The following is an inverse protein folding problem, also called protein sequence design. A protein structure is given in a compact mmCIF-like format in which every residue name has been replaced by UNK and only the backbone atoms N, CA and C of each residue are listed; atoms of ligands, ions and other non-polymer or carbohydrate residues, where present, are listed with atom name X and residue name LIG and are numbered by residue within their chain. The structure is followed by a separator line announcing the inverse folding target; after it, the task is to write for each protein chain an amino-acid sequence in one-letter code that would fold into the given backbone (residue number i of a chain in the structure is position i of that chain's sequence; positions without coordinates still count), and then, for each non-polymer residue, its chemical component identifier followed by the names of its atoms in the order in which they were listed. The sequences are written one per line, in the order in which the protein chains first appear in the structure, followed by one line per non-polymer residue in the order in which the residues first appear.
data_IF_223046827245
#
_entry.id   IF_223046827245
#
_cell.length_a   1.000
_cell.length_b   1.000
_cell.length_c   1.000
_cell.angle_alpha   90.00
_cell.angle_beta   90.00
_cell.angle_gamma   90.00
#
_symmetry.space_group_name_H-M   'P 1'
#
loop_
_entity.id
_entity.type
_entity.pdbx_description
1 polymer ?
#
# COMPACT_ATOMS: atom_id res chain seq x y z
N UNK A 1 8.89 2.17 22.62
CA UNK A 1 9.71 1.61 22.01
C UNK A 1 8.99 0.69 20.52
N UNK A 2 9.36 0.08 19.99
CA UNK A 2 8.77 -0.17 18.53
C UNK A 2 8.68 -1.59 18.47
N UNK A 3 7.08 -2.11 18.19
CA UNK A 3 7.18 -3.21 17.35
C UNK A 3 7.07 -3.38 16.12
N UNK A 4 7.15 -4.49 15.41
CA UNK A 4 6.80 -4.76 14.03
C UNK A 4 5.48 -5.72 13.70
N UNK A 5 4.46 -5.60 13.37
CA UNK A 5 3.44 -6.59 13.26
C UNK A 5 3.36 -6.80 11.98
N UNK A 6 2.50 -7.68 11.31
CA UNK A 6 2.41 -8.38 10.06
C UNK A 6 1.11 -9.45 10.11
N UNK A 7 0.56 -9.41 11.13
CA UNK A 7 -0.84 -10.42 11.10
C UNK A 7 -1.97 -9.64 11.66
N UNK A 8 -2.66 -10.60 12.65
CA UNK A 8 -3.71 -10.06 13.13
C UNK A 8 -3.97 -8.78 14.15
N UNK A 9 -2.74 -8.74 14.10
CA UNK A 9 -2.35 -6.80 15.05
C UNK A 9 -2.07 -6.04 13.86
N UNK A 10 -1.84 -6.31 12.87
CA UNK A 10 -2.19 -5.22 11.67
C UNK A 10 -3.27 -4.06 11.32
N UNK A 11 -3.33 -3.27 11.18
CA UNK A 11 -4.97 -2.36 11.03
C UNK A 11 -5.79 -3.04 10.44
N UNK A 12 -6.82 -2.80 11.40
CA UNK A 12 -7.96 -3.54 10.13
C UNK A 12 -7.99 -5.47 10.91
N UNK A 13 -7.37 -5.93 11.30
CA UNK A 13 -6.96 -7.09 11.23
C UNK A 13 -8.04 -7.40 12.86
N UNK A 14 -8.19 -8.73 12.92
CA UNK A 14 -8.81 -9.32 14.27
C UNK A 14 -7.99 -8.64 15.32
N UNK A 15 -6.85 -8.71 16.02
CA UNK A 15 -5.94 -7.98 17.02
C UNK A 15 -6.02 -6.71 17.05
N UNK A 16 -5.88 -6.12 16.11
CA UNK A 16 -5.72 -4.48 15.85
C UNK A 16 -6.37 -3.71 17.47
N UNK A 17 -7.38 -3.97 18.04
CA UNK A 17 -7.59 -3.37 18.97
C UNK A 17 -7.08 -3.24 20.46
N UNK A 18 -5.72 -4.20 20.43
CA UNK A 18 -4.09 -4.35 21.55
C UNK A 18 -3.64 -2.87 20.78
N UNK A 19 -3.58 -2.60 19.34
CA UNK A 19 -2.88 -1.16 19.09
C UNK A 19 -3.56 0.07 18.61
N UNK A 20 -5.01 -0.22 19.19
CA UNK A 20 -5.49 1.19 18.79
C UNK A 20 -5.44 2.42 19.04
N UNK A 21 -4.85 2.19 20.54
CA UNK A 21 -4.00 3.79 21.01
C UNK A 21 -3.02 4.19 20.75
N UNK A 22 -1.88 3.23 20.54
CA UNK A 22 -0.62 2.86 19.72
C UNK A 22 -0.05 3.89 18.82
N UNK A 23 1.15 4.65 18.48
CA UNK A 23 1.34 5.59 17.25
C UNK A 23 1.19 4.59 16.37
N UNK A 24 0.99 4.45 15.45
CA UNK A 24 1.61 3.78 13.86
C UNK A 24 2.85 4.86 13.40
N UNK A 25 4.07 4.47 13.10
CA UNK A 25 4.91 4.58 12.47
C UNK A 25 5.16 4.01 11.26
N UNK A 26 4.62 3.70 10.60
CA UNK A 26 4.87 3.40 9.21
C UNK A 26 3.78 2.17 8.80
N UNK A 27 2.71 2.38 8.39
CA UNK A 27 1.55 0.97 7.81
C UNK A 27 2.35 0.45 6.81
N UNK A 28 3.61 0.80 6.42
CA UNK A 28 4.46 0.39 4.97
C UNK A 28 5.55 -0.49 5.82
N UNK A 29 5.76 -1.01 6.87
CA UNK A 29 7.21 -1.69 6.67
C UNK A 29 7.33 -3.34 6.05
N UNK A 30 8.75 -3.57 6.40
CA UNK A 30 9.01 -4.79 5.98
C UNK A 30 10.10 -5.19 7.18
N UNK A 31 10.43 -6.48 7.44
CA UNK A 31 11.48 -7.34 7.66
C UNK A 31 12.13 -8.73 6.92
N UNK A 32 13.07 -9.07 7.23
CA UNK A 32 13.70 -10.15 6.47
C UNK A 32 13.03 -11.16 7.17
N UNK A 33 12.16 -12.61 6.61
CA UNK A 33 11.38 -12.82 7.02
C UNK A 33 10.59 -14.07 5.60
N UNK A 34 9.95 -14.87 6.08
CA UNK A 34 8.85 -15.67 5.16
C UNK A 34 7.87 -16.32 5.91
N UNK A 35 6.87 -15.72 5.34
CA UNK A 35 5.60 -15.66 6.07
C UNK A 35 4.69 -16.66 5.22
N UNK A 36 4.07 -17.82 6.28
CA UNK A 36 3.13 -18.67 6.36
C UNK A 36 1.93 -18.32 7.05
N UNK A 37 0.40 -19.63 6.33
CA UNK A 37 -0.39 -19.31 6.88
C UNK A 37 -0.41 -20.35 8.30
N UNK A 38 -1.02 -20.09 9.17
CA UNK A 38 -0.80 -20.42 10.60
C UNK A 38 -2.41 -21.38 10.75
N UNK A 39 -2.71 -21.63 11.58
CA UNK A 39 -3.81 -22.13 11.86
C UNK A 39 -4.87 -21.03 12.57
N UNK A 40 -5.90 -20.54 11.99
CA UNK A 40 -7.03 -19.88 11.91
C UNK A 40 -6.52 -18.37 11.69
N UNK A 41 -6.38 -17.25 11.92
CA UNK A 41 -6.03 -16.07 11.68
C UNK A 41 -4.46 -15.45 11.84
N UNK A 42 -3.76 -16.50 11.95
CA UNK A 42 -2.43 -16.34 12.53
C UNK A 42 -1.03 -16.70 11.51
N UNK A 43 -0.86 -15.76 10.79
CA UNK A 43 0.35 -15.85 10.01
C UNK A 43 1.77 -16.68 11.27
N UNK A 44 2.60 -17.49 10.49
CA UNK A 44 3.89 -17.73 10.65
C UNK A 44 4.74 -17.07 9.92
N UNK A 45 5.61 -16.29 10.98
CA UNK A 45 6.68 -15.74 10.05
C UNK A 45 8.31 -16.54 10.58
N UNK A 46 9.07 -17.31 10.11
CA UNK A 46 9.85 -17.84 9.99
C UNK A 46 10.86 -16.79 10.23
N UNK A 47 12.49 -16.78 10.17
CA UNK A 47 13.70 -16.14 10.11
C UNK A 47 14.15 -16.71 8.54
N UNK A 48 14.12 -15.61 7.63
CA UNK A 48 15.03 -16.03 6.13
C UNK A 48 15.19 -14.43 5.62
N UNK A 49 16.67 -14.79 5.25
CA UNK A 49 17.79 -13.75 4.78
C UNK A 49 17.17 -13.26 3.10
N UNK A 50 16.26 -13.86 2.45
CA UNK A 50 15.97 -13.90 1.13
C UNK A 50 14.75 -13.40 0.80
N UNK A 51 14.01 -13.47 1.55
CA UNK A 51 12.69 -13.14 1.78
C UNK A 51 12.47 -12.20 2.28
N UNK A 52 10.95 -11.21 2.27
CA UNK A 52 10.66 -10.16 2.98
C UNK A 52 9.59 -10.41 3.16
N UNK A 53 9.46 -9.95 4.22
CA UNK A 53 7.36 -9.69 4.93
C UNK A 53 7.18 -8.82 4.58
N UNK A 54 5.94 -8.12 4.87
CA UNK A 54 5.60 -7.22 5.02
C UNK A 54 4.24 -6.74 6.18
N UNK A 55 4.43 -5.93 6.79
CA UNK A 55 3.61 -5.16 7.76
C UNK A 55 3.55 -3.88 8.05
N UNK A 56 3.51 -3.78 9.22
CA UNK A 56 3.30 -2.21 10.02
C UNK A 56 4.36 -1.83 11.26
N UNK A 57 4.75 -0.92 11.71
CA UNK A 57 5.63 -0.45 12.63
C UNK A 57 4.72 0.45 13.77
N UNK A 58 4.77 -0.27 15.14
CA UNK A 58 4.35 0.65 16.30
C UNK A 58 5.47 1.18 16.80
N UNK A 59 4.77 2.88 17.58
CA UNK A 59 5.63 2.61 19.06
C UNK A 59 4.30 2.27 20.29
N UNK A 60 4.83 1.88 21.11
CA UNK A 60 4.22 1.22 22.24
C UNK A 60 5.15 1.21 23.45
N UNK A 61 3.83 1.19 24.55
CA UNK A 61 4.50 1.29 25.92
C UNK A 61 5.20 0.33 26.46
N UNK A 62 5.88 0.03 27.28
CA UNK A 62 6.26 -1.30 28.20
C UNK A 62 5.42 -1.93 28.87
N UNK A 63 3.99 -1.83 28.72
CA UNK A 63 2.94 -2.47 29.40
C UNK A 63 2.19 -2.83 28.41
N UNK A 64 2.20 -2.54 27.44
CA UNK A 64 1.45 -2.99 26.31
C UNK A 64 2.26 -3.95 25.54
N UNK A 65 3.72 -4.13 25.64
CA UNK A 65 4.71 -5.12 24.98
C UNK A 65 4.34 -6.30 25.98
N UNK A 66 4.09 -6.21 27.42
CA UNK A 66 3.39 -7.09 27.95
C UNK A 66 2.65 -7.72 27.62
N UNK A 67 1.27 -7.16 27.25
CA UNK A 67 0.17 -7.53 27.01
C UNK A 67 0.19 -8.89 25.38
N UNK A 68 0.75 -8.09 24.53
CA UNK A 68 1.48 -8.64 23.16
C UNK A 68 2.28 -10.09 23.77
N UNK A 69 2.99 -9.82 24.74
CA UNK A 69 3.68 -11.10 24.99
C UNK A 69 2.47 -12.07 25.71
N UNK A 70 1.90 -11.77 26.34
CA UNK A 70 0.88 -12.43 26.71
C UNK A 70 0.03 -14.07 25.93
N UNK A 71 -0.79 -12.42 24.71
CA UNK A 71 -1.32 -12.74 23.82
C UNK A 71 -0.56 -13.64 22.44
N UNK A 72 0.68 -13.11 22.44
CA UNK A 72 1.30 -14.30 21.36
C UNK A 72 1.99 -15.21 22.15
N UNK A 73 2.17 -15.48 22.93
CA UNK A 73 2.45 -16.61 24.25
C UNK A 73 4.05 -16.62 24.13
N UNK A 74 4.42 -15.47 24.31
CA UNK A 74 5.36 -15.62 24.70
C UNK A 74 6.19 -15.12 25.87
N UNK A 75 7.24 -15.96 26.33
CA UNK A 75 8.19 -15.50 28.01
C UNK A 75 9.06 -15.92 27.83
N UNK A 76 10.11 -15.04 29.03
CA UNK A 76 11.44 -15.27 28.46
C UNK A 76 11.86 -16.52 29.31
N UNK A 77 11.16 -17.06 30.15
CA UNK A 77 11.26 -18.41 30.70
C UNK A 77 10.77 -19.50 30.40
N UNK A 78 10.21 -19.53 29.55
CA UNK A 78 9.14 -20.51 28.84
C UNK A 78 10.63 -21.65 28.24
N UNK A 79 10.45 -22.85 28.00
CA UNK A 79 11.19 -23.57 27.71
C UNK A 79 10.62 -23.86 25.98
N UNK A 80 9.74 -24.06 25.59
CA UNK A 80 8.64 -24.15 24.26
C UNK A 80 7.67 -22.94 24.45
N UNK A 81 8.22 -21.44 24.50
CA UNK A 81 7.30 -20.75 24.11
C UNK A 81 6.30 -20.59 22.53
N UNK A 82 5.26 -19.85 22.17
CA UNK A 82 4.92 -19.75 21.80
C UNK A 82 5.27 -19.51 19.97
N UNK A 83 5.43 -18.13 20.50
CA UNK A 83 6.12 -16.92 19.49
C UNK A 83 7.40 -16.89 19.97
N UNK A 84 8.89 -16.81 19.89
CA UNK A 84 9.89 -15.97 20.35
C UNK A 84 9.90 -14.88 19.46
N UNK A 85 10.46 -13.96 20.71
CA UNK A 85 10.23 -12.30 20.13
C UNK A 85 11.65 -12.19 20.67
N UNK A 86 11.76 -11.15 19.19
CA UNK A 86 13.78 -10.50 19.46
C UNK A 86 12.92 -9.34 18.94
N UNK A 87 14.43 -8.74 18.85
CA UNK A 87 14.86 -7.40 18.27
C UNK A 87 15.50 -7.46 16.96
N UNK A 88 15.08 -7.12 15.65
CA UNK A 88 15.32 -7.00 14.59
C UNK A 88 15.18 -5.54 13.80
N UNK A 89 16.13 -5.37 12.60
CA UNK A 89 15.73 -3.92 11.69
C UNK A 89 15.00 -3.77 10.83
N UNK A 90 13.95 -3.13 11.24
CA UNK A 90 12.98 -3.14 9.94
C UNK A 90 12.73 -2.08 9.36
N UNK A 91 12.79 -1.96 8.03
CA UNK A 91 13.22 -1.05 6.90
C UNK A 91 11.31 -0.08 6.68
N UNK A 92 11.24 0.78 6.93
CA UNK A 92 10.71 1.98 6.08
C UNK A 92 10.74 2.74 5.21
N UNK A 93 9.37 3.59 4.54
CA UNK A 93 10.09 4.63 3.74
C UNK A 93 10.56 5.42 4.20
N UNK A 94 10.75 5.92 5.53
CA UNK A 94 11.03 6.83 6.30
C UNK A 94 13.05 6.52 7.01
N UNK A 95 13.25 4.71 6.52
CA UNK A 95 14.38 4.93 7.03
C UNK A 95 14.19 3.28 7.75
N UNK A 96 15.67 2.91 8.54
CA UNK A 96 15.61 1.23 8.83
C UNK A 96 15.66 2.26 10.75
N UNK A 97 14.45 1.02 11.22
CA UNK A 97 14.65 1.23 12.64
C UNK A 97 14.34 0.05 13.47
N UNK A 98 15.19 -0.13 14.50
CA UNK A 98 14.82 -1.68 15.71
C UNK A 98 13.78 -1.85 16.50
N UNK A 99 13.14 -2.47 16.10
CA UNK A 99 11.80 -3.03 16.51
C UNK A 99 11.41 -4.65 17.10
N UNK A 100 10.79 -4.78 18.32
CA UNK A 100 10.48 -6.00 18.43
C UNK A 100 9.59 -6.84 17.18
N UNK A 101 9.85 -8.36 16.84
CA UNK A 101 9.55 -8.68 16.41
C UNK A 101 8.82 -10.19 16.72
N UNK A 102 8.31 -10.79 16.70
CA UNK A 102 7.41 -12.46 17.17
C UNK A 102 8.02 -13.53 15.57
N UNK A 103 8.46 -14.36 16.32
CA UNK A 103 9.31 -15.39 15.16
C UNK A 103 8.29 -16.33 15.54
N UNK A 104 7.99 -17.46 14.93
CA UNK A 104 7.37 -19.08 15.15
C UNK A 104 8.81 -19.55 14.98
N UNK A 105 9.11 -20.01 16.23
CA UNK A 105 10.63 -20.74 16.28
C UNK A 105 10.64 -22.45 15.88
N UNK A 106 9.50 -23.30 14.88
CA UNK A 106 9.32 -24.10 14.67
C UNK A 106 9.02 -24.29 12.85
N UNK A 107 9.39 -25.34 13.13
CA UNK A 107 9.17 -25.57 11.20
C UNK A 107 7.17 -25.29 10.65
N UNK A 108 7.06 -24.55 9.71
CA UNK A 108 5.77 -24.19 9.36
C UNK A 108 5.40 -25.10 8.69
N UNK A 109 3.96 -25.26 8.70
CA UNK A 109 3.31 -26.44 7.61
C UNK A 109 2.11 -26.24 6.88
N UNK A 110 1.95 -24.69 6.58
CA UNK A 110 1.00 -23.78 5.82
C UNK A 110 1.69 -23.58 4.80
N UNK A 111 1.21 -22.96 4.33
CA UNK A 111 1.36 -22.32 2.68
C UNK A 111 1.90 -20.80 2.75
N UNK A 112 2.68 -20.46 1.71
CA UNK A 112 2.93 -19.63 2.10
C UNK A 112 2.27 -18.83 1.24
N UNK A 113 2.36 -17.32 2.35
CA UNK A 113 1.34 -16.03 2.63
C UNK A 113 1.73 -15.50 1.18
N UNK A 114 0.73 -15.28 0.15
CA UNK A 114 0.80 -14.72 -1.26
C UNK A 114 0.83 -13.05 -1.07
N UNK A 115 1.75 -12.82 -1.94
CA UNK A 115 2.43 -11.35 -1.43
C UNK A 115 3.23 -11.16 -0.40
N UNK A 116 3.83 -11.86 0.23
CA UNK A 116 4.00 -12.00 1.51
C UNK A 116 3.66 -10.55 2.71
N UNK A 117 2.73 -10.49 2.06
CA UNK A 117 1.44 -9.36 3.12
C UNK A 117 0.22 -10.07 3.65
N UNK A 118 0.13 -10.18 4.77
CA UNK A 118 -0.70 -10.92 5.38
C UNK A 118 -2.10 -10.17 4.62
N UNK A 119 -2.27 -9.23 5.40
CA UNK A 119 -3.31 -8.28 4.91
C UNK A 119 -3.77 -8.51 3.48
N UNK A 120 -2.42 -8.37 2.49
CA UNK A 120 -3.05 -8.32 0.91
C UNK A 120 -3.63 -9.92 0.80
N UNK A 121 -2.89 -11.11 1.58
CA UNK A 121 -3.44 -12.42 1.53
C UNK A 121 -4.49 -12.67 1.76
N UNK A 122 -5.21 -11.85 2.98
CA UNK A 122 -6.59 -12.31 3.20
C UNK A 122 -7.66 -11.05 2.04
N UNK A 123 -7.20 -9.99 1.55
CA UNK A 123 -8.26 -9.15 0.94
C UNK A 123 -8.57 -9.70 -0.56
N UNK A 124 -7.19 -10.18 -0.85
CA UNK A 124 -7.40 -10.90 -2.03
C UNK A 124 -8.54 -11.96 -2.26
N UNK A 125 -8.78 -13.03 -1.19
CA UNK A 125 -9.84 -14.15 -0.91
C UNK A 125 -11.47 -13.87 -1.52
N UNK A 126 -11.69 -12.18 -1.02
CA UNK A 126 -13.07 -11.61 -1.65
C UNK A 126 -13.18 -12.04 -3.41
N UNK A 127 -14.45 -12.22 -3.55
CA UNK A 127 -14.95 -11.91 -5.02
C UNK A 127 -15.23 -11.00 -4.99
N UNK A 128 -15.70 -9.88 -4.65
CA UNK A 128 -15.33 -8.18 -5.19
C UNK A 128 -14.99 -8.05 -4.02
N UNK A 129 -14.01 -6.38 -4.55
CA UNK A 129 -13.06 -6.01 -3.49
C UNK A 129 -12.93 -4.55 -4.18
N UNK A 130 -12.92 -3.76 -3.06
CA UNK A 130 -12.24 -2.09 -3.40
C UNK A 130 -10.73 -2.01 -4.02
N UNK A 131 -10.71 -1.24 -5.14
CA UNK A 131 -9.35 -0.84 -5.97
C UNK A 131 -9.86 0.71 -5.77
N UNK A 132 -8.30 1.13 -5.07
CA UNK A 132 -8.26 2.16 -5.08
C UNK A 132 -7.20 2.98 -6.17
N UNK A 133 -6.79 3.09 -7.55
CA UNK A 133 -6.28 4.17 -8.39
C UNK A 133 -5.84 5.40 -8.13
N UNK A 134 -4.63 5.40 -7.58
CA UNK A 134 -4.14 6.90 -7.63
C UNK A 134 -3.20 7.53 -8.75
N UNK A 135 -2.90 6.75 -9.82
CA UNK A 135 -2.27 6.98 -11.37
C UNK A 135 -3.02 6.98 -12.74
N UNK A 136 -2.70 6.12 -13.42
CA UNK A 136 -3.12 6.12 -14.72
C UNK A 136 -4.17 5.21 -14.74
N UNK A 137 -4.66 4.49 -13.82
CA UNK A 137 -5.66 4.20 -13.04
C UNK A 137 -6.78 4.69 -13.04
N UNK A 138 -6.68 5.64 -12.66
CA UNK A 138 -8.22 6.99 -12.79
C UNK A 138 -8.64 6.77 -14.25
N UNK A 139 -7.87 6.85 -15.71
CA UNK A 139 -8.47 6.99 -16.97
C UNK A 139 -8.61 5.17 -17.57
N UNK A 140 -9.46 5.88 -18.36
CA UNK A 140 -10.01 4.53 -18.49
C UNK A 140 -9.35 4.24 -20.20
N UNK A 141 -8.85 4.77 -20.86
CA UNK A 141 -7.95 4.77 -22.21
C UNK A 141 -7.13 3.54 -22.49
N UNK A 142 -6.05 3.36 -21.63
CA UNK A 142 -5.73 1.90 -22.15
C UNK A 142 -6.22 0.62 -21.21
N UNK A 143 -7.73 0.82 -20.49
CA UNK A 143 -8.48 -0.35 -20.34
C UNK A 143 -9.28 -0.73 -21.20
N UNK A 144 -9.91 0.22 -22.47
CA UNK A 144 -10.50 0.07 -23.27
C UNK A 144 -9.26 -0.04 -24.56
N UNK A 145 -8.16 0.00 -24.48
CA UNK A 145 -7.19 -0.29 -25.17
C UNK A 145 -6.70 -2.23 -25.35
N UNK A 146 -6.67 -2.72 -23.86
CA UNK A 146 -6.33 -3.42 -23.50
C UNK A 146 -7.62 -4.64 -23.86
N UNK A 147 -9.34 -4.27 -23.86
CA UNK A 147 -10.47 -4.51 -23.68
C UNK A 147 -11.10 -5.20 -22.72
N UNK A 148 -10.20 -4.38 -21.53
CA UNK A 148 -10.97 -4.53 -20.39
C UNK A 148 -11.62 -3.91 -19.56
N UNK A 149 -11.86 -2.13 -19.61
CA UNK A 149 -12.86 -1.71 -19.33
C UNK A 149 -14.38 -1.92 -18.56
N UNK A 150 -14.75 -2.98 -19.36
CA UNK A 150 -15.92 -3.35 -18.94
C UNK A 150 -15.66 -4.24 -17.54
N UNK A 151 -14.78 -4.43 -16.98
CA UNK A 151 -14.10 -5.11 -15.84
C UNK A 151 -13.97 -3.81 -14.28
N UNK A 152 -13.98 -2.35 -15.19
CA UNK A 152 -14.22 -0.99 -14.08
C UNK A 152 -15.42 -0.61 -14.15
N UNK A 153 -16.59 -0.94 -14.67
CA UNK A 153 -17.30 -0.43 -14.77
C UNK A 153 -18.29 -0.08 -13.80
N UNK A 154 -18.01 -0.10 -12.15
CA UNK A 154 -18.42 0.04 -10.56
C UNK A 154 -17.30 0.87 -10.24
N UNK A 155 -18.20 2.31 -10.42
CA UNK A 155 -16.82 3.31 -9.81
C UNK A 155 -17.97 3.65 -8.67
N UNK A 156 -17.25 3.61 -7.53
CA UNK A 156 -17.69 4.23 -5.79
C UNK A 156 -17.56 5.31 -5.80
N UNK A 157 -16.72 6.31 -6.41
CA UNK A 157 -16.21 7.40 -6.51
C UNK A 157 -15.01 7.99 -5.85
N UNK A 158 -14.77 9.35 -5.87
CA UNK A 158 -13.49 9.53 -5.06
C UNK A 158 -13.31 8.64 -3.58
N UNK A 159 -11.88 8.67 -3.32
CA UNK A 159 -11.23 7.76 -2.26
C UNK A 159 -10.37 9.32 -1.89
N UNK A 160 -10.20 9.21 -0.53
CA UNK A 160 -8.77 9.84 0.10
C UNK A 160 -8.09 8.94 1.13
N UNK A 161 -7.12 9.10 0.79
CA UNK A 161 -5.97 8.10 1.46
C UNK A 161 -5.03 9.28 2.15
N UNK A 162 -5.54 9.35 3.18
CA UNK A 162 -4.59 10.62 4.39
C UNK A 162 -3.03 9.60 5.41
N UNK A 163 -2.32 10.56 5.35
CA UNK A 163 -0.70 10.31 5.46
C UNK A 163 -0.27 9.77 4.40
N UNK A 164 -0.36 9.79 3.20
CA UNK A 164 0.41 9.62 1.74
C UNK A 164 0.48 10.81 1.18
N UNK A 165 1.33 11.01 0.18
CA UNK A 165 1.75 11.96 -0.76
C UNK A 165 1.87 10.84 -2.55
N UNK A 166 1.80 11.80 -2.84
CA UNK A 166 1.56 11.30 -4.52
C UNK A 166 3.16 11.96 -4.72
N UNK A 167 4.07 10.48 -4.78
CA UNK A 167 5.45 10.68 -5.58
C UNK A 167 5.37 9.68 -7.07
N UNK A 168 6.43 10.09 -7.78
CA UNK A 168 6.90 9.19 -9.08
C UNK A 168 8.36 8.73 -8.52
N UNK A 169 8.50 7.70 -8.38
CA UNK A 169 9.51 6.83 -7.21
C UNK A 169 9.94 5.84 -8.61
N UNK A 170 9.58 5.47 -9.29
CA UNK A 170 10.04 4.18 -10.22
C UNK A 170 9.92 4.82 -11.60
N UNK A 171 11.32 4.13 -12.54
CA UNK A 171 11.44 4.81 -13.75
C UNK A 171 11.50 4.13 -14.62
N UNK A 172 10.92 4.24 -15.79
CA UNK A 172 11.03 3.43 -17.12
C UNK A 172 11.95 4.33 -18.14
N UNK A 173 12.33 3.96 -19.56
CA UNK A 173 13.21 4.34 -20.19
C UNK A 173 12.11 6.10 -20.80
N UNK A 174 10.66 5.98 -20.38
CA UNK A 174 10.40 6.93 -20.92
C UNK A 174 9.76 8.01 -19.78
N UNK A 175 10.92 8.30 -18.51
CA UNK A 175 10.38 9.04 -17.22
C UNK A 175 9.36 7.74 -16.62
N UNK A 176 8.70 8.62 -14.97
CA UNK A 176 8.55 7.87 -14.07
C UNK A 176 7.29 7.45 -13.97
N UNK A 177 6.73 6.33 -13.38
CA UNK A 177 5.26 5.91 -13.34
C UNK A 177 5.32 6.73 -11.44
N UNK A 178 3.58 7.01 -11.43
CA UNK A 178 3.26 7.04 -9.74
C UNK A 178 3.23 6.18 -8.77
N UNK A 179 3.47 6.71 -7.50
CA UNK A 179 3.81 5.66 -6.13
C UNK A 179 2.72 6.65 -5.24
N UNK A 180 2.93 6.23 -3.97
CA UNK A 180 2.20 6.21 -3.12
C UNK A 180 3.39 5.89 -2.15
N UNK A 181 3.70 7.33 -0.94
CA UNK A 181 4.72 7.41 -0.36
C UNK A 181 3.66 8.10 0.86
N UNK A 182 4.36 7.12 2.11
CA UNK A 182 4.04 8.00 3.13
C UNK A 182 4.59 9.09 4.01
N UNK A 183 3.58 9.84 4.12
CA UNK A 183 4.03 11.51 4.78
C UNK A 183 2.91 12.08 5.38
N UNK A 184 2.96 12.00 6.79
CA UNK A 184 2.08 12.79 8.06
C UNK A 184 1.34 14.19 7.68
N UNK A 185 -0.03 13.79 7.52
CA UNK A 185 -0.65 15.49 7.03
C UNK A 185 -0.69 15.27 5.89
N UNK A 186 0.00 14.73 4.67
CA UNK A 186 -0.63 14.69 3.64
C UNK A 186 -1.43 13.87 3.07
N UNK A 187 -2.33 14.16 1.73
CA UNK A 187 -3.02 12.80 1.26
C UNK A 187 -3.24 12.61 0.02
N UNK A 188 -3.77 11.57 -0.43
CA UNK A 188 -3.57 11.35 -2.00
C UNK A 188 -5.08 11.06 -2.07
N UNK A 189 -5.74 11.71 -3.21
CA UNK A 189 -7.10 11.13 -3.77
C UNK A 189 -6.94 10.89 -5.00
N UNK A 190 -8.07 9.50 -5.13
CA UNK A 190 -7.82 9.10 -6.37
C UNK A 190 -9.59 8.26 -6.48
N UNK A 191 -9.52 7.32 -7.27
CA UNK A 191 -10.30 6.57 -7.79
C UNK A 191 -10.83 5.32 -7.21
N UNK A 192 -11.82 4.81 -6.48
CA UNK A 192 -12.43 3.55 -6.11
C UNK A 192 -12.86 2.97 -6.69
N UNK A 193 -12.62 1.63 -7.27
CA UNK A 193 -13.51 0.70 -8.28
C UNK A 193 -13.88 -0.45 -7.69
N UNK A 194 -14.79 -0.83 -7.72
CA UNK A 194 -15.17 -2.33 -7.31
C UNK A 194 -14.93 -3.08 -8.50
N UNK A 195 -14.01 -4.29 -8.15
CA UNK A 195 -13.16 -5.30 -8.77
C UNK A 195 -13.65 -6.30 -8.46
N UNK A 196 -13.97 -7.42 -9.46
CA UNK A 196 -13.85 -9.05 -9.08
C UNK A 196 -12.11 -9.40 -9.92
N UNK A 197 -12.48 -10.84 -9.59
CA UNK A 197 -10.99 -11.72 -9.77
C UNK A 197 -10.22 -11.44 -11.51
N UNK A 198 -11.11 -11.40 -11.88
CA UNK A 198 -10.32 -11.23 -13.71
C UNK A 198 -9.75 -9.77 -13.44
N UNK A 199 -10.63 -8.34 -13.04
CA UNK A 199 -9.61 -6.99 -12.72
C UNK A 199 -8.67 -7.13 -12.34
N UNK A 200 -8.39 -8.23 -10.64
CA UNK A 200 -7.50 -8.31 -9.97
C UNK A 200 -6.01 -8.56 -10.73
N UNK A 201 -6.51 -9.83 -11.63
CA UNK A 201 -5.27 -10.74 -12.16
C UNK A 201 -4.87 -9.43 -13.09
N UNK A 202 -5.65 -8.65 -14.21
CA UNK A 202 -5.10 -7.83 -15.25
C UNK A 202 -4.32 -6.54 -14.19
N UNK A 203 -5.07 -6.55 -12.97
CA UNK A 203 -4.03 -5.24 -12.36
C UNK A 203 -2.75 -5.82 -11.99
N UNK A 204 -2.23 -7.07 -11.42
CA UNK A 204 -1.44 -7.62 -10.76
C UNK A 204 0.11 -7.51 -11.94
N UNK A 205 -0.72 -7.63 -13.60
CA UNK A 205 -0.16 -7.71 -14.68
C UNK A 205 0.47 -6.42 -15.05
N UNK A 206 -0.26 -5.75 -15.01
CA UNK A 206 -0.34 -4.54 -15.51
C UNK A 206 0.69 -3.32 -14.03
N UNK A 207 0.44 -3.88 -13.42
CA UNK A 207 1.38 -2.93 -12.49
C UNK A 207 2.79 -3.95 -12.16
N UNK A 208 3.31 -5.36 -12.99
CA UNK A 208 4.26 -5.37 -12.65
C UNK A 208 4.52 -6.44 -11.83
N UNK A 209 3.55 -7.03 -11.24
CA UNK A 209 3.94 -7.41 -9.60
C UNK A 209 4.94 -8.63 -9.35
N UNK A 210 4.31 -9.98 -10.32
CA UNK A 210 5.76 -10.95 -11.02
C UNK A 210 7.20 -10.08 -10.79
N UNK A 211 7.18 -8.99 -11.99
CA UNK A 211 8.49 -8.55 -11.85
C UNK A 211 9.02 -7.73 -11.01
N UNK A 212 8.50 -7.62 -9.88
CA UNK A 212 8.65 -6.61 -8.94
C UNK A 212 8.73 -5.38 -9.04
N UNK A 213 8.01 -4.79 -9.59
CA UNK A 213 7.43 -3.37 -10.11
C UNK A 213 7.62 -2.54 -8.84
N UNK A 214 5.90 -3.09 -8.93
CA UNK A 214 4.93 -2.66 -7.59
C UNK A 214 5.03 -4.00 -6.78
N UNK A 215 4.53 -3.71 -5.11
CA UNK A 215 3.76 -4.82 -4.57
C UNK A 215 2.44 -4.10 -4.50
N UNK A 216 1.14 -5.06 -4.18
CA UNK A 216 -0.20 -5.17 -3.63
C UNK A 216 -0.24 -4.47 -2.63
N UNK A 217 -0.56 -3.42 -1.90
CA UNK A 217 -1.10 -3.41 -0.21
C UNK A 217 -2.61 -3.13 0.05
N UNK A 218 -2.67 -3.24 1.08
CA UNK A 218 -3.88 -2.95 1.49
C UNK A 218 -4.17 -1.25 2.14
N UNK A 219 -5.09 -0.51 1.88
CA UNK A 219 -4.93 0.90 2.42
C UNK A 219 -5.96 1.25 2.97
N UNK A 220 -6.42 2.13 3.94
CA UNK A 220 -7.47 2.68 4.08
C UNK A 220 -7.82 3.90 3.90
N UNK A 221 -9.04 4.07 3.00
CA UNK A 221 -9.40 4.85 2.67
C UNK A 221 -10.65 5.60 2.53
N UNK A 222 -10.97 7.30 2.95
CA UNK A 222 -12.04 7.45 2.99
C UNK A 222 -13.16 8.38 2.00
N UNK A 223 -14.06 7.88 1.68
CA UNK A 223 -15.16 8.24 0.97
C UNK A 223 -15.53 9.45 0.96
N UNK A 224 -16.37 10.44 0.44
CA UNK A 224 -16.50 11.74 0.39
C UNK A 224 -18.10 11.45 1.49
N UNK A 225 -18.22 11.00 1.77
CA UNK A 225 -19.64 10.89 2.87
C UNK A 225 -18.92 11.04 4.66
N UNK A 226 -17.33 10.45 4.26
CA UNK A 226 -16.18 10.34 5.88
C UNK A 226 -16.35 8.81 5.69
N UNK A 227 -16.95 7.75 5.38
CA UNK A 227 -16.30 6.32 6.06
C UNK A 227 -15.36 5.90 5.15
N UNK A 228 -14.62 5.46 6.26
CA UNK A 228 -13.60 4.39 6.16
C UNK A 228 -14.03 3.09 5.62
N UNK A 229 -12.86 2.51 4.74
CA UNK A 229 -12.92 1.32 3.95
C UNK A 229 -11.57 0.87 3.53
N UNK A 230 -11.38 -0.46 3.58
CA UNK A 230 -10.26 -1.17 3.00
C UNK A 230 -10.18 -1.03 1.75
N UNK A 231 -9.29 -0.89 0.54
CA UNK A 231 -8.73 -1.06 -0.44
C UNK A 231 -7.62 -1.92 -1.18
N UNK A 232 -7.50 -2.56 -2.21
CA UNK A 232 -6.33 -2.99 -2.34
C UNK A 232 -5.91 -1.90 -3.55
N UNK A 233 -4.33 -1.27 -3.14
CA UNK A 233 -3.70 -0.63 -3.70
C UNK A 233 -2.56 -1.29 -4.40
N UNK A 234 -1.57 -0.28 -4.94
CA UNK A 234 -0.49 -1.09 -5.52
C UNK A 234 0.91 0.05 -5.20
N UNK A 235 2.14 -0.15 -4.29
CA UNK A 235 2.91 0.82 -4.08
C UNK A 235 4.52 0.36 -4.61
N UNK A 236 5.30 1.15 -5.01
CA UNK A 236 6.96 0.84 -5.95
C UNK A 236 7.80 -0.06 -4.52
N UNK A 237 8.36 -1.02 -5.28
CA UNK A 237 9.14 -1.43 -4.11
C UNK A 237 10.62 -1.28 -3.74
N UNK A 238 10.98 -0.82 -5.43
CA UNK A 238 12.03 0.07 -5.14
C UNK A 238 11.88 1.74 -5.25
N UNK A 239 11.99 2.21 -4.39
CA UNK A 239 11.55 3.68 -4.40
C UNK A 239 13.14 4.21 -5.13
N UNK A 240 12.90 5.36 -6.15
CA UNK A 240 14.04 5.80 -6.71
C UNK A 240 14.02 7.65 -6.55
N UNK A 241 14.75 8.25 -6.37
CA UNK A 241 14.61 9.27 -6.62
C UNK A 241 13.61 10.13 -7.91
N UNK A 242 12.98 11.22 -7.58
CA UNK A 242 11.66 11.64 -8.50
C UNK A 242 12.26 12.14 -9.11
N UNK A 243 11.85 11.80 -10.61
CA UNK A 243 12.06 12.65 -12.07
C UNK A 243 10.23 12.67 -12.71
N UNK A 244 10.39 13.88 -13.51
CA UNK A 244 9.12 13.87 -14.26
C UNK A 244 8.70 12.32 -15.05
N UNK A 245 7.39 12.20 -14.99
CA UNK A 245 6.65 11.38 -16.05
C UNK A 245 6.71 11.71 -17.39
N UNK A 246 6.55 10.90 -18.55
CA UNK A 246 6.25 11.47 -19.54
C UNK A 246 4.68 11.76 -19.68
N UNK A 247 4.61 12.58 -20.92
CA UNK A 247 3.58 13.60 -20.91
C UNK A 247 2.54 12.86 -21.01
N UNK A 248 2.66 11.58 -21.96
CA UNK A 248 1.30 10.81 -22.32
C UNK A 248 0.60 10.16 -21.23
N UNK A 249 1.80 10.15 -19.73
CA UNK A 249 1.23 9.29 -18.65
C UNK A 249 0.69 10.57 -17.66
N UNK A 250 1.53 11.60 -17.58
CA UNK A 250 0.85 12.79 -17.08
C UNK A 250 -0.61 13.14 -17.67
N UNK A 251 -1.32 13.32 -18.86
CA UNK A 251 -2.19 13.10 -19.82
C UNK A 251 -3.46 12.14 -19.02
N UNK A 252 -3.16 10.83 -19.21
CA UNK A 252 -3.81 10.00 -18.16
C UNK A 252 -4.32 10.29 -17.16
N UNK A 253 -3.37 10.49 -15.67
CA UNK A 253 -3.54 11.01 -14.62
C UNK A 253 -4.66 12.11 -14.73
N UNK A 254 -4.03 12.90 -15.68
CA UNK A 254 -4.88 14.15 -15.23
C UNK A 254 -6.13 13.72 -16.24
N UNK A 255 -6.25 13.64 -17.19
CA UNK A 255 -8.24 13.05 -17.71
C UNK A 255 -8.54 12.28 -16.56
N UNK A 256 -8.26 10.96 -16.04
CA UNK A 256 -9.04 10.38 -15.10
C UNK A 256 -9.45 11.85 -13.94
N UNK A 257 -8.43 12.25 -13.31
CA UNK A 257 -8.22 13.01 -12.19
C UNK A 257 -9.69 13.48 -12.04
N UNK A 258 -9.51 14.86 -13.14
CA UNK A 258 -10.38 15.87 -13.96
C UNK A 258 -11.92 14.82 -13.53
N UNK A 259 -12.73 14.10 -13.63
CA UNK A 259 -13.43 13.40 -13.58
C UNK A 259 -14.36 13.11 -12.47
N UNK A 260 -13.16 12.87 -11.38
CA UNK A 260 -13.75 12.09 -9.99
C UNK A 260 -12.77 13.11 -8.55
N UNK A 261 -11.47 13.45 -8.75
CA UNK A 261 -11.22 14.28 -7.72
C UNK A 261 -11.63 15.74 -7.56
N UNK A 262 -10.77 16.40 -6.33
CA UNK A 262 -11.67 17.80 -5.93
C UNK A 262 -11.04 19.10 -7.00
N UNK A 263 -11.31 19.96 -6.64
CA UNK A 263 -10.65 20.84 -7.86
C UNK A 263 -9.20 21.07 -7.04
N UNK A 264 -9.47 21.34 -6.14
CA UNK A 264 -8.29 21.54 -5.08
C UNK A 264 -6.94 20.61 -5.14
N UNK A 265 -7.42 19.41 -5.62
CA UNK A 265 -6.48 18.25 -5.41
C UNK A 265 -6.05 18.32 -7.13
N UNK A 266 -6.72 18.65 -8.13
CA UNK A 266 -6.31 18.86 -9.27
C UNK A 266 -5.37 20.13 -9.52
N UNK A 267 -5.68 21.21 -8.97
CA UNK A 267 -4.48 22.26 -8.51
C UNK A 267 -3.86 22.00 -8.66
N UNK A 268 -3.23 21.10 -7.41
CA UNK A 268 -2.51 20.74 -7.40
C UNK A 268 -1.38 19.52 -7.76
N UNK A 269 -2.10 18.34 -8.72
CA UNK A 269 -1.42 18.06 -9.83
C UNK A 269 -0.88 19.13 -10.78
N UNK A 270 -1.83 19.94 -11.33
CA UNK A 270 -1.15 20.56 -11.97
C UNK A 270 -0.20 21.18 -12.42
N UNK A 271 -0.56 22.18 -10.93
CA UNK A 271 1.10 23.30 -10.25
C UNK A 271 2.07 22.04 -10.66
N UNK A 272 2.17 20.74 -9.41
CA UNK A 272 3.16 20.05 -9.98
C UNK A 272 3.84 19.17 -11.23
N UNK A 273 3.15 19.35 -12.04
CA UNK A 273 3.16 18.65 -13.82
C UNK A 273 3.78 20.15 -14.11
N UNK A 274 3.25 21.64 -14.02
CA UNK A 274 4.14 22.74 -15.03
C UNK A 274 4.94 23.13 -13.98
N UNK A 275 4.89 23.32 -13.14
CA UNK A 275 5.60 24.44 -12.42
C UNK A 275 6.74 23.66 -11.28
N UNK A 276 6.88 22.74 -10.68
CA UNK A 276 7.92 21.93 -10.45
C UNK A 276 8.47 20.80 -11.39
N UNK A 277 7.76 20.08 -12.03
CA UNK A 277 8.71 18.72 -13.01
C UNK A 277 8.38 19.31 -14.23
N UNK A 278 8.13 20.26 -15.03
CA UNK A 278 7.92 20.81 -15.96
C UNK A 278 7.48 20.06 -17.47
N UNK A 279 6.90 18.89 -17.15
CA UNK A 279 6.33 17.91 -17.92
C UNK A 279 6.18 18.47 -19.29
N UNK A 280 6.84 17.29 -20.25
CA UNK A 280 6.56 18.36 -21.89
C UNK A 280 5.18 18.24 -22.59
N UNK A 281 4.90 19.59 -22.88
CA UNK A 281 3.56 19.50 -23.66
C UNK A 281 2.65 19.56 -23.16
N UNK A 282 2.73 19.63 -21.42
CA UNK A 282 1.61 19.48 -20.05
C UNK A 282 0.74 21.02 -20.46
N UNK A 283 1.67 21.89 -20.59
CA UNK A 283 1.03 23.45 -20.85
C UNK A 283 0.36 23.63 -21.89
N UNK A 284 0.60 23.35 -23.10
CA UNK A 284 -0.47 23.37 -24.36
C UNK A 284 -1.56 22.65 -24.22
N UNK A 285 -1.45 21.28 -23.86
CA UNK A 285 -2.16 20.62 -23.47
C UNK A 285 -3.59 21.25 -22.18
N UNK A 286 -3.40 21.96 -21.36
CA UNK A 286 -4.18 22.61 -20.44
C UNK A 286 -4.68 23.74 -21.53
N UNK A 287 -3.98 25.08 -22.22
CA UNK A 287 -4.35 25.80 -23.05
C UNK A 287 -5.92 25.44 -24.34
N UNK A 288 -5.27 24.03 -24.67
CA UNK A 288 -6.48 22.96 -25.35
C UNK A 288 -7.57 23.14 -24.73
N UNK A 289 -7.46 22.53 -23.43
CA UNK A 289 -8.75 22.00 -22.60
C UNK A 289 -9.39 23.38 -21.82
N UNK A 290 -8.86 25.17 -22.33
CA UNK A 290 -9.54 26.35 -22.02
C UNK A 290 -9.30 26.33 -20.18
N UNK A 291 -8.10 25.73 -19.82
CA UNK A 291 -7.06 26.56 -18.72
C UNK A 291 -6.71 28.35 -19.16
N UNK A 292 -6.77 29.03 -17.86
CA UNK A 292 -6.46 30.62 -18.30
C UNK A 292 -5.86 30.79 -16.89
N UNK A 293 -4.33 31.37 -17.30
CA UNK A 293 -3.81 31.60 -16.16
C UNK A 293 -4.42 32.71 -15.09
#
# INVERSE_FOLDING_TARGET
MNVFVYGSLCKNQENHHYLKEATCLSEQAFVKGTLYTGHSYYPLLLKDEQKVTYGELYDISSSLLEELDELEGYSKEAEDPYFVRETCEVSTPNGVKEAFVYYWPRQAHGELVHNHDWKVHRYIQRDQLHYFAYGSCMDNSRLCDHGVDHLFTTIKGKGKLNDYRLAFSTHFEDGSRADITEKSGAYVEGVVYEVGKEAREYLYQREGVETKVYRPTIVNVTSDDGNNFQALSFTVIEKRAEIAPPFHYAEEIHRGGLKYLSENYMKSIEHKFLEEWKVPEFRAYLHRKGWRE
#
